data_IF_257243162240
#
_entry.id   IF_257243162240
#
_cell.length_a   1.000
_cell.length_b   1.000
_cell.length_c   1.000
_cell.angle_alpha   90.00
_cell.angle_beta   90.00
_cell.angle_gamma   90.00
#
_symmetry.space_group_name_H-M   'P 1'
#
loop_
_entity.id
_entity.type
_entity.pdbx_description
1 polymer ?
#
# COMPACT_ATOMS: atom_id res chain seq x y z
N UNK A 1 1.63 -27.79 -30.10
CA UNK A 1 1.76 -28.01 -29.15
C UNK A 1 2.70 -26.43 -28.24
N UNK A 2 3.49 -26.04 -28.92
CA UNK A 2 4.97 -25.26 -28.63
C UNK A 2 4.08 -23.40 -28.49
N UNK A 3 2.89 -23.39 -29.16
CA UNK A 3 2.74 -22.07 -28.89
C UNK A 3 1.73 -21.53 -27.94
N UNK A 4 0.67 -23.26 -26.99
CA UNK A 4 0.23 -22.59 -25.66
C UNK A 4 1.39 -22.63 -24.32
N UNK A 5 2.34 -23.35 -24.53
CA UNK A 5 3.75 -22.81 -23.47
C UNK A 5 4.12 -21.77 -23.56
N UNK A 6 3.99 -20.88 -24.53
CA UNK A 6 4.41 -19.66 -24.86
C UNK A 6 3.60 -18.55 -24.15
N UNK A 7 2.55 -18.87 -24.32
CA UNK A 7 1.36 -18.02 -24.18
C UNK A 7 0.99 -17.84 -22.21
N UNK A 8 1.26 -19.26 -22.18
CA UNK A 8 1.08 -19.39 -20.75
C UNK A 8 2.49 -18.53 -20.14
N UNK A 9 3.50 -18.87 -20.57
CA UNK A 9 4.94 -18.08 -19.88
C UNK A 9 4.23 -16.84 -19.72
N UNK A 10 4.17 -15.75 -21.33
CA UNK A 10 3.72 -14.31 -21.16
C UNK A 10 2.38 -14.05 -20.14
N UNK A 11 1.65 -14.95 -19.86
CA UNK A 11 0.53 -14.81 -19.22
C UNK A 11 1.20 -14.84 -17.38
N UNK A 12 2.08 -15.46 -17.08
CA UNK A 12 2.31 -15.70 -15.87
C UNK A 12 3.34 -14.30 -15.43
N UNK A 13 3.81 -14.28 -16.54
CA UNK A 13 4.71 -12.72 -16.86
C UNK A 13 3.81 -11.53 -16.24
N UNK A 14 2.90 -11.52 -17.17
CA UNK A 14 2.24 -10.38 -17.10
C UNK A 14 1.37 -10.34 -15.66
N UNK A 15 0.92 -11.75 -15.27
CA UNK A 15 0.18 -11.66 -13.61
C UNK A 15 1.44 -11.61 -12.28
N UNK A 16 3.01 -11.79 -12.76
CA UNK A 16 3.68 -11.44 -12.06
C UNK A 16 3.82 -9.51 -11.56
N UNK A 17 3.76 -9.21 -12.60
CA UNK A 17 4.19 -7.70 -12.60
C UNK A 17 2.79 -7.12 -12.16
N UNK A 18 1.50 -7.40 -12.34
CA UNK A 18 0.52 -6.70 -11.91
C UNK A 18 0.44 -7.41 -10.66
N UNK A 19 1.06 -8.65 -9.47
CA UNK A 19 1.21 -8.53 -8.55
C UNK A 19 1.89 -7.64 -7.24
N UNK A 20 3.33 -7.76 -8.19
CA UNK A 20 4.52 -6.67 -7.92
C UNK A 20 3.89 -5.17 -7.13
N UNK A 21 3.49 -4.75 -8.92
CA UNK A 21 2.55 -3.44 -8.56
C UNK A 21 1.40 -3.54 -7.45
N UNK A 22 0.52 -4.82 -7.18
CA UNK A 22 -0.37 -3.88 -6.04
C UNK A 22 0.32 -4.38 -4.49
N UNK A 23 1.15 -4.39 -4.46
CA UNK A 23 1.75 -4.54 -3.26
C UNK A 23 3.21 -3.41 -2.94
N UNK A 24 3.18 -2.48 -3.69
CA UNK A 24 3.87 -1.19 -3.75
C UNK A 24 3.16 -0.22 -3.06
N UNK A 25 1.78 -0.71 -3.63
CA UNK A 25 0.45 0.18 -2.96
C UNK A 25 0.36 -0.14 -1.08
N UNK A 26 1.19 -0.70 -0.42
CA UNK A 26 1.06 -0.61 0.95
C UNK A 26 1.02 1.16 1.14
N UNK A 27 0.65 1.64 0.67
CA UNK A 27 0.31 3.46 1.00
C UNK A 27 -0.31 3.28 2.38
N UNK A 28 0.97 3.06 3.60
CA UNK A 28 0.64 2.96 5.27
C UNK A 28 -0.80 3.09 5.97
N UNK A 29 -1.35 1.85 5.43
CA UNK A 29 -3.16 1.79 5.50
C UNK A 29 -3.35 2.41 6.84
N UNK A 30 -3.74 2.80 7.30
CA UNK A 30 -4.05 3.17 8.52
C UNK A 30 -5.41 2.64 8.90
N UNK A 31 -5.61 1.61 10.26
CA UNK A 31 -7.58 1.53 10.00
C UNK A 31 -7.55 2.00 11.38
N UNK A 32 -6.85 2.39 12.50
CA UNK A 32 -7.37 3.14 13.77
C UNK A 32 -5.93 4.04 13.26
N UNK A 33 -7.07 5.47 14.08
CA UNK A 33 -5.65 6.51 14.63
C UNK A 33 -4.24 5.84 15.17
N UNK A 34 -4.47 4.76 15.99
CA UNK A 34 -3.54 4.33 16.87
C UNK A 34 -2.40 3.34 15.73
N UNK A 35 -2.69 3.23 14.91
CA UNK A 35 -1.80 2.73 13.73
C UNK A 35 -0.59 4.17 13.03
N UNK A 36 -1.16 5.22 13.32
CA UNK A 36 0.21 5.96 12.74
C UNK A 36 0.80 6.71 14.28
N UNK A 37 1.78 6.62 14.06
CA UNK A 37 3.25 6.59 15.17
C UNK A 37 3.52 8.38 14.79
N UNK A 38 3.04 9.57 15.11
CA UNK A 38 3.72 10.96 15.22
C UNK A 38 4.14 11.02 16.73
N UNK A 39 5.36 12.37 16.32
CA UNK A 39 5.97 13.33 17.70
C UNK A 39 4.98 13.46 18.53
N UNK A 40 5.48 13.55 19.81
CA UNK A 40 4.24 13.45 21.11
C UNK A 40 3.85 14.68 21.45
N UNK A 41 3.83 15.68 20.11
CA UNK A 41 3.51 17.00 20.07
C UNK A 41 2.21 17.21 18.98
N UNK A 42 2.11 16.13 18.59
CA UNK A 42 0.78 15.73 17.00
C UNK A 42 0.07 14.91 17.89
N UNK A 43 -1.19 15.14 17.14
CA UNK A 43 -2.16 14.31 17.08
C UNK A 43 -2.50 13.16 16.05
N UNK A 44 -2.12 12.13 16.17
CA UNK A 44 -2.23 11.13 14.70
C UNK A 44 -3.56 11.05 14.30
N UNK A 45 -3.51 11.05 13.16
CA UNK A 45 -5.71 10.94 12.82
C UNK A 45 -5.42 9.82 11.82
N UNK A 46 -5.99 9.15 11.47
CA UNK A 46 -6.27 8.12 10.25
C UNK A 46 -7.57 8.46 9.27
N UNK A 47 -7.23 8.91 8.52
CA UNK A 47 -8.06 9.68 6.81
C UNK A 47 -8.01 8.81 5.74
N UNK A 48 -9.01 8.14 5.70
CA UNK A 48 -8.93 7.55 4.39
C UNK A 48 -7.74 6.26 4.18
N UNK A 49 -7.75 5.86 5.39
CA UNK A 49 -6.32 5.10 5.13
C UNK A 49 -5.16 5.19 5.51
N UNK A 50 -4.54 7.22 5.40
CA UNK A 50 -3.66 7.67 5.67
C UNK A 50 -3.33 8.23 6.79
N UNK A 51 -2.06 8.25 7.53
CA UNK A 51 -1.74 8.71 8.24
C UNK A 51 -1.70 10.61 8.11
N UNK A 52 -2.14 11.23 9.15
CA UNK A 52 -2.41 12.41 9.14
C UNK A 52 -1.56 12.59 10.84
N UNK A 53 -0.53 13.78 10.82
CA UNK A 53 -0.22 14.27 12.15
C UNK A 53 -0.43 15.40 11.73
N UNK A 54 -1.43 16.29 12.95
CA UNK A 54 -1.45 17.92 13.52
C UNK A 54 -1.10 18.29 14.72
N UNK A 55 -0.32 18.78 14.11
CA UNK A 55 0.91 19.79 15.59
C UNK A 55 -0.10 20.58 16.25
N UNK A 56 -0.45 19.83 17.44
CA UNK A 56 -1.25 21.19 18.84
C UNK A 56 -0.44 22.35 17.96
N UNK A 57 -1.60 23.17 17.74
CA UNK A 57 -1.51 24.74 18.30
C UNK A 57 -2.06 24.97 19.45
N UNK A 58 -0.91 25.05 20.31
CA UNK A 58 -1.23 26.07 21.57
C UNK A 58 -2.02 27.40 21.64
#
# INVERSE_FOLDING_TARGET
MAGIRKFVYALVLFLSIFVVMSNEIDIFYCQDDSDCICDRESIPKCIGGACFCWKRRN
#
